data_IF_454518877403
#
_entry.id   IF_454518877403
#
_cell.length_a   1.000
_cell.length_b   1.000
_cell.length_c   1.000
_cell.angle_alpha   90.00
_cell.angle_beta   90.00
_cell.angle_gamma   90.00
#
_symmetry.space_group_name_H-M   'P 1'
#
loop_
_entity.id
_entity.type
_entity.pdbx_description
1 polymer ?
#
# COMPACT_ATOMS: atom_id res chain seq x y z
N UNK A 1 2.22 -17.12 5.01
CA UNK A 1 1.75 -16.77 5.95
C UNK A 1 2.45 -16.10 7.49
N UNK A 2 3.28 -15.43 7.45
CA UNK A 2 4.30 -14.98 8.77
C UNK A 2 2.71 -14.02 9.64
N UNK A 3 2.94 -14.43 10.56
CA UNK A 3 1.78 -13.60 11.82
C UNK A 3 2.17 -12.30 11.17
N UNK A 4 0.96 -11.94 11.69
CA UNK A 4 0.97 -10.23 11.31
C UNK A 4 1.99 -9.20 12.66
N UNK A 5 2.23 -8.58 12.04
CA UNK A 5 3.18 -7.60 12.86
C UNK A 5 2.82 -5.81 12.92
N UNK A 6 3.14 -5.20 13.92
CA UNK A 6 3.05 -4.06 14.35
C UNK A 6 4.67 -3.15 14.08
N UNK A 7 3.73 -1.76 14.01
CA UNK A 7 5.12 -0.81 14.18
C UNK A 7 6.04 -0.63 13.19
N UNK A 8 6.12 0.80 13.00
CA UNK A 8 6.92 0.95 12.05
C UNK A 8 8.58 0.36 11.66
N UNK A 9 8.97 0.66 13.24
CA UNK A 9 10.34 0.33 13.41
C UNK A 9 10.86 -1.37 12.51
N UNK A 10 9.48 -1.58 13.18
CA UNK A 10 9.48 -3.43 12.62
C UNK A 10 9.21 -3.75 11.12
N UNK A 11 8.59 -2.87 10.81
CA UNK A 11 7.99 -2.71 9.48
C UNK A 11 9.18 -2.63 8.73
N UNK A 12 10.63 -1.26 8.91
CA UNK A 12 11.47 -0.62 8.21
C UNK A 12 12.28 -2.44 8.51
N UNK A 13 12.75 -2.89 9.59
CA UNK A 13 13.66 -3.88 9.75
C UNK A 13 13.32 -4.87 8.81
N UNK A 14 12.03 -5.45 8.80
CA UNK A 14 11.88 -6.46 7.93
C UNK A 14 11.89 -6.16 6.20
N UNK A 15 11.60 -4.87 6.08
CA UNK A 15 11.84 -4.79 4.73
C UNK A 15 13.64 -4.38 4.39
N UNK A 16 13.99 -4.02 5.64
CA UNK A 16 15.62 -3.59 5.08
C UNK A 16 16.57 -5.31 5.53
N UNK A 17 15.94 -6.40 6.32
CA UNK A 17 16.12 -7.67 6.42
C UNK A 17 15.78 -8.61 5.01
N UNK A 18 14.97 -8.29 4.19
CA UNK A 18 14.81 -9.15 3.48
C UNK A 18 15.58 -9.37 2.28
N UNK A 19 15.68 -10.38 1.39
CA UNK A 19 16.54 -10.85 -0.03
C UNK A 19 16.18 -10.05 -0.84
N UNK A 20 17.15 -9.18 -1.62
CA UNK A 20 16.81 -8.34 -2.58
C UNK A 20 17.04 -9.14 -3.96
N UNK A 21 17.42 -10.66 -4.19
CA UNK A 21 16.91 -11.46 -4.83
C UNK A 21 15.56 -11.81 -4.84
N UNK A 22 14.61 -11.69 -4.05
CA UNK A 22 12.68 -11.76 -3.76
C UNK A 22 11.88 -11.04 -3.95
N UNK A 23 10.86 -11.30 -4.34
CA UNK A 23 9.79 -10.75 -3.99
C UNK A 23 9.11 -10.73 -3.32
N UNK A 24 8.62 -9.86 -2.34
CA UNK A 24 7.86 -9.91 -1.34
C UNK A 24 6.03 -9.11 -1.70
N UNK A 25 5.26 -9.18 -1.05
CA UNK A 25 3.91 -8.69 -0.83
C UNK A 25 3.66 -8.08 0.37
N UNK A 26 3.63 -7.37 0.86
CA UNK A 26 3.18 -6.69 2.22
C UNK A 26 1.67 -6.04 2.13
N UNK A 27 1.16 -6.23 2.92
CA UNK A 27 -0.73 -6.15 3.06
C UNK A 27 -1.09 -5.43 4.47
N UNK A 28 -1.02 -4.03 4.29
CA UNK A 28 -1.43 -3.10 4.98
C UNK A 28 -2.99 -2.95 5.41
N UNK A 29 -3.34 -2.84 6.77
CA UNK A 29 -4.64 -2.90 7.61
C UNK A 29 -4.27 -1.57 8.09
N UNK A 30 -4.98 0.04 7.90
CA UNK A 30 -4.55 1.38 8.36
C UNK A 30 -6.02 1.60 8.95
N UNK A 31 -5.95 1.18 10.04
CA UNK A 31 -7.28 1.58 10.98
C UNK A 31 -6.95 3.54 11.27
N UNK A 32 -6.11 3.84 11.04
CA UNK A 32 -6.35 5.62 11.10
C UNK A 32 -7.31 6.12 9.27
N UNK A 33 -6.99 5.43 8.73
CA UNK A 33 -7.05 5.62 7.34
C UNK A 33 -8.40 5.38 7.18
N UNK A 34 -8.79 4.26 8.00
CA UNK A 34 -10.17 3.13 7.58
C UNK A 34 -9.92 2.65 6.32
N UNK A 35 -8.58 1.99 6.16
CA UNK A 35 -8.42 1.70 4.47
C UNK A 35 -7.28 0.10 4.60
N UNK A 36 -7.46 -0.51 3.54
CA UNK A 36 -6.43 -1.68 3.51
C UNK A 36 -5.95 -2.06 2.22
N UNK A 37 -4.86 -2.14 1.80
CA UNK A 37 -4.31 -2.10 0.91
C UNK A 37 -2.84 -3.16 0.36
N UNK A 38 -2.54 -3.16 -0.91
CA UNK A 38 -1.37 -4.07 -1.00
C UNK A 38 0.02 -2.92 -1.45
N UNK A 39 1.20 -3.81 -1.17
CA UNK A 39 2.21 -3.22 -1.38
C UNK A 39 3.53 -4.10 -1.93
N UNK A 40 3.13 -4.24 -3.62
CA UNK A 40 4.37 -5.24 -4.11
C UNK A 40 5.60 -4.49 -3.93
N UNK A 41 6.50 -5.19 -3.36
CA UNK A 41 8.40 -4.82 -3.14
C UNK A 41 9.24 -5.63 -4.36
N UNK A 42 9.31 -5.84 -5.72
CA UNK A 42 9.84 -6.80 -6.42
C UNK A 42 11.29 -6.64 -6.05
N UNK A 43 12.46 -7.96 -6.68
CA UNK A 43 13.55 -7.95 -6.59
C UNK A 43 14.44 -6.61 -6.81
N UNK A 44 14.90 -6.66 -5.95
CA UNK A 44 16.02 -5.21 -6.21
C UNK A 44 16.67 -4.85 -4.91
N UNK A 45 17.50 -3.69 -5.31
CA UNK A 45 18.66 -3.34 -4.43
C UNK A 45 17.61 -2.72 -3.15
N UNK A 46 18.49 -2.76 -2.13
CA UNK A 46 17.57 -2.34 -0.86
C UNK A 46 17.59 -0.44 -0.74
N UNK A 47 18.93 0.02 -1.33
CA UNK A 47 19.30 1.11 -1.79
C UNK A 47 17.60 2.06 -2.87
N UNK A 48 17.10 2.97 -2.00
CA UNK A 48 16.11 3.72 -3.06
C UNK A 48 15.41 2.52 -3.50
N UNK A 49 14.79 1.81 -2.49
CA UNK A 49 13.62 0.60 -2.90
C UNK A 49 12.33 1.52 -3.00
N UNK A 50 11.96 0.92 -4.41
CA UNK A 50 10.46 1.44 -5.30
C UNK A 50 9.05 0.35 -4.92
N UNK A 51 8.56 0.47 -4.73
CA UNK A 51 7.37 -0.30 -4.45
C UNK A 51 6.26 -0.05 -5.12
N UNK A 52 5.00 -0.88 -6.08
CA UNK A 52 4.11 -0.87 -6.09
C UNK A 52 2.65 -1.02 -5.24
N UNK A 53 1.78 -0.15 -5.42
CA UNK A 53 0.93 0.07 -4.45
C UNK A 53 -0.63 -0.95 -5.15
N UNK A 54 -1.12 -1.41 -4.72
CA UNK A 54 -2.66 -1.91 -5.25
C UNK A 54 -3.60 -1.72 -4.26
N UNK A 55 -4.77 -1.10 -4.61
CA UNK A 55 -5.85 -0.64 -3.93
C UNK A 55 -6.98 -0.69 -4.29
N UNK A 56 -7.68 -0.53 -4.12
CA UNK A 56 -9.83 0.16 -4.16
C UNK A 56 -10.08 0.55 -3.35
N UNK A 57 -10.95 1.49 -3.01
CA UNK A 57 -11.95 2.54 -1.91
C UNK A 57 -12.96 2.66 -2.10
N UNK A 58 -13.91 2.38 -0.96
CA UNK A 58 -15.13 2.52 -0.70
C UNK A 58 -15.51 4.08 -0.53
N UNK A 59 -14.53 4.73 -0.43
CA UNK A 59 -14.72 6.32 -0.30
C UNK A 59 -15.65 7.00 0.99
N UNK A 60 -15.23 5.82 1.93
CA UNK A 60 -16.32 6.38 3.51
C UNK A 60 -15.09 7.36 4.21
N UNK A 61 -13.71 7.06 3.86
CA UNK A 61 -12.79 7.33 4.78
C UNK A 61 -11.87 8.45 4.25
N UNK A 62 -10.52 9.12 4.37
CA UNK A 62 -10.00 9.93 3.89
C UNK A 62 -9.68 10.38 2.71
N UNK A 63 -9.59 9.33 1.98
CA UNK A 63 -9.58 9.05 0.10
C UNK A 63 -11.01 9.03 -0.20
N UNK A 64 -10.68 9.53 -1.35
CA UNK A 64 -12.12 9.10 -2.58
C UNK A 64 -12.51 7.91 -3.09
N UNK A 65 -13.81 7.69 -3.30
CA UNK A 65 -14.05 6.33 -4.02
C UNK A 65 -13.43 5.48 -5.02
N UNK A 66 -12.88 5.12 -5.28
CA UNK A 66 -11.97 4.18 -6.48
C UNK A 66 -12.03 2.70 -6.76
N UNK A 67 -12.56 2.26 -7.98
CA UNK A 67 -12.43 1.16 -8.48
C UNK A 67 -11.04 0.44 -8.56
N UNK A 68 -10.89 -0.87 -8.48
CA UNK A 68 -9.30 -1.38 -8.77
C UNK A 68 -9.18 -1.26 -10.42
N UNK A 69 -9.73 -1.29 -11.36
CA UNK A 69 -9.67 -1.40 -12.53
C UNK A 69 -9.04 0.02 -12.43
N UNK A 70 -9.62 1.29 -12.16
CA UNK A 70 -8.99 2.80 -12.43
C UNK A 70 -7.70 2.61 -12.03
N UNK A 71 -7.31 2.38 -10.46
CA UNK A 71 -6.11 2.62 -10.54
C UNK A 71 -5.24 1.88 -10.91
N UNK A 72 -5.68 0.81 -11.23
CA UNK A 72 -4.29 -0.25 -12.41
C UNK A 72 -4.35 0.19 -13.83
N UNK A 73 -5.39 0.75 -14.11
CA UNK A 73 -5.01 1.56 -15.49
C UNK A 73 -4.35 2.71 -15.50
N UNK A 74 -3.84 3.54 -14.39
CA UNK A 74 -3.21 5.05 -14.00
C UNK A 74 -2.39 4.71 -13.06
N UNK A 75 -2.45 4.24 -12.26
CA UNK A 75 -1.57 5.03 -10.97
C UNK A 75 -0.25 3.13 -9.64
N UNK A 76 -1.14 2.07 -10.40
CA UNK A 76 -1.28 1.32 -10.36
C UNK A 76 0.18 0.52 -10.43
N UNK A 77 0.21 0.87 -11.99
CA UNK A 77 1.76 0.82 -12.12
C UNK A 77 2.83 2.25 -11.92
N UNK A 78 2.66 2.71 -11.50
CA UNK A 78 3.75 3.88 -10.99
C UNK A 78 4.55 3.26 -9.74
N UNK A 79 5.61 3.26 -9.93
CA UNK A 79 6.67 3.34 -8.38
C UNK A 79 6.50 4.14 -7.62
N UNK A 80 6.58 4.07 -6.07
CA UNK A 80 6.40 4.80 -5.17
C UNK A 80 7.65 4.52 -4.80
N UNK A 81 8.49 5.65 -4.00
CA UNK A 81 9.36 5.32 -3.27
C UNK A 81 9.10 4.73 -1.74
N UNK A 82 10.02 3.68 -1.20
CA UNK A 82 9.17 3.10 -0.17
C UNK A 82 9.22 4.32 1.00
N UNK A 83 9.97 4.99 1.39
CA UNK A 83 9.95 6.19 2.01
C UNK A 83 8.91 7.42 1.87
N UNK A 84 8.43 7.38 1.08
CA UNK A 84 7.38 8.13 0.70
C UNK A 84 6.02 7.77 1.25
N UNK A 85 6.02 6.80 0.59
CA UNK A 85 4.42 5.84 1.30
C UNK A 85 4.81 5.62 2.87
N UNK A 86 5.96 5.32 3.79
CA UNK A 86 5.91 5.40 5.39
C UNK A 86 5.64 6.67 5.75
N UNK A 87 6.12 7.51 4.91
CA UNK A 87 5.75 9.19 5.31
C UNK A 87 4.20 9.07 5.40
N UNK A 88 3.93 9.18 4.23
CA UNK A 88 2.43 9.31 4.56
C UNK A 88 1.63 8.57 5.38
N UNK A 89 1.74 7.37 5.46
CA UNK A 89 1.12 6.51 6.70
C UNK A 89 1.64 6.80 8.46
N UNK A 90 2.58 7.63 8.15
CA UNK A 90 3.19 8.54 9.73
C UNK A 90 2.17 9.76 10.11
N UNK A 91 1.94 10.51 8.61
CA UNK A 91 0.75 11.84 8.89
C UNK A 91 -0.63 10.70 9.32
N UNK A 92 -0.90 9.82 8.62
CA UNK A 92 -2.22 9.16 9.30
C UNK A 92 -2.32 8.81 10.62
N UNK A 93 -1.15 8.16 11.11
CA UNK A 93 -1.09 7.74 12.77
C UNK A 93 -0.66 9.27 12.99
N UNK A 94 -0.18 10.26 12.76
CA UNK A 94 -0.44 11.35 14.10
C UNK A 94 -1.54 12.21 13.97
N UNK A 95 -2.22 11.82 13.12
CA UNK A 95 -3.74 12.75 13.00
C UNK A 95 -3.12 14.12 12.29
N UNK A 96 -2.19 13.94 11.34
CA UNK A 96 -1.94 15.13 10.71
C UNK A 96 -2.09 15.14 9.09
N UNK A 97 -2.95 15.71 8.66
CA UNK A 97 -3.13 15.56 7.07
C UNK A 97 -2.17 16.70 5.98
N UNK A 98 -1.47 15.89 5.53
CA UNK A 98 -0.72 16.33 5.04
C UNK A 98 -0.96 16.16 3.24
N UNK A 99 -2.47 16.36 3.14
CA UNK A 99 -2.94 16.30 1.93
C UNK A 99 -2.77 16.31 0.47
N UNK A 100 -1.22 16.87 0.32
CA UNK A 100 -0.71 16.92 -0.77
C UNK A 100 0.12 15.35 -1.06
N UNK A 101 0.73 15.33 0.27
CA UNK A 101 1.50 13.82 0.43
C UNK A 101 1.06 12.88 0.20
N UNK A 102 -0.15 12.72 1.32
CA UNK A 102 -1.44 11.70 0.64
C UNK A 102 -2.10 11.34 -0.43
N UNK A 103 -2.18 12.40 -1.47
CA UNK A 103 -2.63 12.54 -2.36
C UNK A 103 -1.85 11.90 -3.59
N UNK A 104 -0.62 12.05 -3.29
CA UNK A 104 0.92 11.87 -4.35
C UNK A 104 0.87 10.03 -3.93
N UNK A 105 0.62 9.65 -3.30
CA UNK A 105 0.34 8.16 -2.69
C UNK A 105 -0.95 7.36 -3.36
N UNK A 106 -2.05 7.89 -2.55
CA UNK A 106 -3.02 7.09 -2.53
C UNK A 106 -4.42 7.51 -3.30
N UNK A 107 -4.16 9.19 -3.91
CA UNK A 107 -5.56 9.45 -5.02
C UNK A 107 -5.01 8.97 -6.57
N UNK A 108 -5.69 8.92 -7.24
CA UNK A 108 -5.79 8.18 -8.89
C UNK A 108 -5.27 9.40 -9.42
N UNK A 109 -5.10 10.94 -9.02
CA UNK A 109 -4.72 12.17 -9.89
C UNK A 109 -3.74 12.58 -9.32
N UNK A 110 -3.24 12.65 -7.92
CA UNK A 110 -2.28 12.79 -6.97
C UNK A 110 -3.21 14.27 -7.03
N UNK A 111 -4.48 15.12 -6.75
CA UNK A 111 -5.21 15.69 -6.49
C UNK A 111 -5.56 15.48 -4.32
N UNK A 112 -4.71 16.91 -4.25
CA UNK A 112 -5.05 16.71 -2.42
C UNK A 112 -6.35 17.90 -2.07
N UNK A 113 -7.04 18.01 -3.17
CA UNK A 113 -8.95 18.66 -3.18
C UNK A 113 -9.74 17.04 -2.59
N UNK A 114 -9.23 15.90 -3.50
CA UNK A 114 -9.60 14.40 -2.97
C UNK A 114 -9.32 14.18 -1.95
N UNK A 115 -8.66 14.80 -0.46
CA UNK A 115 -8.22 14.52 0.55
C UNK A 115 -8.99 15.31 1.53
N UNK A 116 -10.07 14.38 2.08
CA UNK A 116 -11.07 14.85 2.77
C UNK A 116 -10.32 14.48 4.81
N UNK A 117 -9.23 15.63 5.08
CA UNK A 117 -8.60 15.67 6.51
C UNK A 117 -9.96 15.56 7.70
N UNK A 118 -10.80 16.15 7.24
CA UNK A 118 -11.89 16.00 8.01
C UNK A 118 -12.85 14.92 8.27
N UNK A 119 -12.42 13.41 7.39
CA UNK A 119 -13.08 12.04 7.62
C UNK A 119 -11.96 11.36 8.86
N UNK A 120 -10.87 12.01 8.48
CA UNK A 120 -9.96 11.30 9.48
C UNK A 120 -10.32 11.15 11.21
N UNK A 121 -11.29 10.18 11.87
CA UNK A 121 -11.69 10.11 13.20
C UNK A 121 -11.34 9.17 13.90
N UNK A 122 -9.81 8.31 13.21
CA UNK A 122 -9.02 7.70 14.27
C UNK A 122 -7.98 8.27 13.96
N UNK A 123 -7.04 7.72 15.26
CA UNK A 123 -5.37 8.01 15.35
C UNK A 123 -4.92 7.68 16.41
N UNK A 124 -3.48 7.43 15.81
CA UNK A 124 -2.53 6.72 17.14
C UNK A 124 -2.77 5.21 16.95
N UNK A 125 -4.19 5.04 16.11
CA UNK A 125 -4.45 3.05 16.10
C UNK A 125 -3.20 2.29 15.43
N UNK A 126 -3.35 0.93 16.01
CA UNK A 126 -2.01 0.61 15.46
C UNK A 126 -1.96 -0.39 13.82
N UNK A 127 -1.32 0.23 13.05
CA UNK A 127 -1.75 -0.64 12.04
C UNK A 127 -0.58 -1.74 11.49
N UNK A 128 -1.72 -2.71 11.10
CA UNK A 128 -0.87 -4.31 11.12
C UNK A 128 -0.52 -4.45 9.79
N UNK A 129 0.88 -4.79 9.63
CA UNK A 129 1.68 -5.80 8.87
C UNK A 129 1.58 -6.97 8.26
N UNK A 130 1.55 -7.32 7.49
CA UNK A 130 1.74 -8.65 7.06
C UNK A 130 2.87 -8.61 5.69
N UNK A 131 3.82 -9.35 5.57
CA UNK A 131 4.79 -9.20 4.47
C UNK A 131 5.06 -11.00 4.34
N UNK A 132 4.90 -11.57 2.89
CA UNK A 132 5.37 -12.98 2.74
C UNK A 132 6.33 -12.32 1.32
N UNK A 133 7.46 -13.78 1.11
CA UNK A 133 7.66 -13.96 -0.03
C UNK A 133 7.19 -14.59 -1.02
N UNK A 134 7.01 -13.99 -2.54
CA UNK A 134 6.58 -14.59 -3.55
C UNK A 134 7.14 -15.35 -4.77
N UNK A 135 6.58 -16.00 -5.88
CA UNK A 135 7.00 -16.20 -6.63
C UNK A 135 6.56 -15.91 -7.94
N UNK A 136 6.66 -14.85 -8.71
CA UNK A 136 6.07 -14.56 -10.18
C UNK A 136 5.22 -15.23 -10.81
N UNK A 137 5.72 -16.77 -10.77
CA UNK A 137 5.68 -17.90 -11.51
C UNK A 137 4.35 -18.17 -10.91
N UNK A 138 3.95 -18.38 -9.54
CA UNK A 138 2.39 -18.33 -8.89
C UNK A 138 1.84 -17.50 -9.24
N UNK A 139 1.99 -16.43 -9.28
CA UNK A 139 0.99 -15.07 -9.52
C UNK A 139 0.17 -15.48 -10.97
N UNK A 140 1.33 -15.51 -11.86
CA UNK A 140 1.00 -16.14 -13.23
C UNK A 140 0.30 -17.26 -13.32
N UNK A 141 0.37 -18.30 -12.52
CA UNK A 141 -1.04 -19.43 -12.48
C UNK A 141 -1.86 -18.98 -12.23
N UNK A 142 -2.01 -18.15 -10.86
CA UNK A 142 -2.98 -17.86 -10.34
C UNK A 142 -4.05 -17.25 -11.61
N UNK A 143 -2.93 -16.12 -12.16
CA UNK A 143 -4.26 -14.93 -13.30
C UNK A 143 -4.25 -16.37 -14.07
N UNK A 144 -3.74 -16.91 -14.59
CA UNK A 144 -4.05 -17.44 -16.15
C UNK A 144 -5.78 -18.75 -15.67
N UNK A 145 -5.68 -19.16 -14.28
CA UNK A 145 -7.00 -19.96 -13.36
C UNK A 145 -7.88 -18.91 -13.16
N UNK A 146 -7.34 -17.76 -13.12
CA UNK A 146 -8.47 -16.96 -12.35
C UNK A 146 -9.73 -16.08 -14.32
N UNK A 147 -8.47 -16.13 -15.01
CA UNK A 147 -9.08 -15.67 -16.28
C UNK A 147 -9.71 -17.25 -16.65
N UNK A 148 -9.58 -18.43 -16.60
CA UNK A 148 -10.10 -19.39 -17.63
C UNK A 148 -11.52 -19.68 -16.77
N UNK A 149 -11.22 -19.20 -15.37
CA UNK A 149 -13.24 -19.12 -14.79
C UNK A 149 -14.21 -18.33 -14.83
N UNK A 150 -13.73 -17.20 -15.73
CA UNK A 150 -14.36 -16.01 -16.19
C UNK A 150 -15.53 -16.39 -17.27
N UNK A 151 -15.01 -17.56 -18.30
CA UNK A 151 -16.26 -17.69 -19.04
C UNK A 151 -16.20 -19.10 -19.22
#
# INVERSE_FOLDING_TARGET
MELPFTGKEELLKQVENRDSSKNYILMINDPNMGHAYTVDIPAQSKENTRVYLYQSDAGLGVTSELSLSDWMSVKGKQAIALDRLIDAIDEFRAGVCNQQLIADVFDINSDPNAIHSEKQTKFGEEIKFSMDAYEPSNVKLNMDMIESNLY
#
